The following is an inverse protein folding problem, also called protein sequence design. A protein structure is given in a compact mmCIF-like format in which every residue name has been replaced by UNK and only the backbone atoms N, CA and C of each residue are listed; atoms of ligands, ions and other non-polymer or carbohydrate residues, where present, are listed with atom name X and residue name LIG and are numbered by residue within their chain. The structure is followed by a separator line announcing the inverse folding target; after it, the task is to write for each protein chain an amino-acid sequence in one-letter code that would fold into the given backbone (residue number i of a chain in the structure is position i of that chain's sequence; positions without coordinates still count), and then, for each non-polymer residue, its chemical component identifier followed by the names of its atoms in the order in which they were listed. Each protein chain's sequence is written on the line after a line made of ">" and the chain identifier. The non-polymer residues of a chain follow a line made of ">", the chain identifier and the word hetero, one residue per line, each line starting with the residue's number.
data_IF_306231970151
#
_entry.id   IF_306231970151
#
_cell.length_a   1.000
_cell.length_b   1.000
_cell.length_c   1.000
_cell.angle_alpha   90.00
_cell.angle_beta   90.00
_cell.angle_gamma   90.00
#
_symmetry.space_group_name_H-M   'P 1'
#
loop_
_entity.id
_entity.type
_entity.pdbx_description
1 polymer ?
#
# COMPACT_ATOMS: atom_id res chain seq x y z
N UNK A 1 13.21 11.84 -17.63
CA UNK A 1 13.18 10.84 -16.44
C UNK A 1 11.69 10.77 -15.65
N UNK A 2 10.88 12.02 -15.35
CA UNK A 2 10.38 12.20 -14.52
C UNK A 2 9.15 11.05 -14.87
N UNK A 3 8.90 11.15 -16.53
CA UNK A 3 7.96 10.37 -16.76
C UNK A 3 7.96 8.85 -16.54
N UNK A 4 9.29 8.26 -16.80
CA UNK A 4 9.10 6.95 -16.54
C UNK A 4 9.22 6.31 -14.48
N UNK A 5 9.57 7.80 -14.00
CA UNK A 5 9.24 7.32 -12.94
C UNK A 5 7.52 7.48 -12.40
N UNK A 6 7.03 7.79 -12.91
CA UNK A 6 5.18 8.06 -12.63
C UNK A 6 4.67 7.20 -12.83
N UNK A 7 5.39 6.20 -14.30
CA UNK A 7 5.09 4.83 -15.01
C UNK A 7 5.13 4.17 -13.97
N UNK A 8 6.26 3.89 -13.18
CA UNK A 8 6.59 2.59 -12.68
C UNK A 8 5.83 2.83 -11.57
N UNK A 9 5.13 3.88 -11.10
CA UNK A 9 4.85 3.76 -9.85
C UNK A 9 2.59 3.91 -9.89
N UNK A 10 2.41 4.20 -11.09
CA UNK A 10 1.32 3.98 -11.75
C UNK A 10 0.98 2.32 -11.58
N UNK A 11 2.14 1.39 -12.16
CA UNK A 11 2.24 0.24 -12.18
C UNK A 11 2.54 -0.25 -10.41
N UNK A 12 2.83 -0.02 -9.97
CA UNK A 12 2.90 -0.30 -8.41
C UNK A 12 0.83 -0.46 -7.54
N UNK A 13 0.46 0.79 -8.21
CA UNK A 13 -0.63 1.20 -7.44
C UNK A 13 -1.68 0.46 -8.29
N UNK A 14 -1.47 0.19 -9.52
CA UNK A 14 -1.90 -1.21 -10.29
C UNK A 14 -1.75 -2.48 -9.82
N UNK A 15 -0.75 -2.85 -9.36
CA UNK A 15 -0.10 -4.31 -8.80
C UNK A 15 -0.79 -4.57 -7.62
N UNK A 16 -0.85 -3.79 -6.56
CA UNK A 16 -1.24 -3.44 -5.04
C UNK A 16 -2.62 -3.60 -5.43
N UNK A 17 -3.60 -2.58 -6.13
CA UNK A 17 -5.08 -3.23 -6.61
C UNK A 17 -5.53 -4.55 -6.94
N UNK A 18 -4.40 -5.08 -7.80
CA UNK A 18 -5.27 -6.15 -8.17
C UNK A 18 -4.74 -7.31 -7.26
N UNK A 19 -3.62 -6.92 -6.56
CA UNK A 19 -3.17 -8.24 -4.96
C UNK A 19 -4.11 -8.03 -4.12
N UNK A 20 -5.23 -6.75 -3.80
CA UNK A 20 -5.76 -6.17 -2.73
C UNK A 20 -7.10 -7.00 -3.34
N UNK A 21 -7.12 -6.97 -4.51
CA UNK A 21 -8.67 -7.61 -5.37
C UNK A 21 -8.69 -9.58 -4.75
N UNK A 22 -7.30 -9.55 -5.29
CA UNK A 22 -7.52 -11.29 -5.20
C UNK A 22 -7.82 -11.44 -3.62
N UNK A 23 -7.09 -10.87 -2.90
CA UNK A 23 -7.17 -10.78 -1.43
C UNK A 23 -8.17 -10.45 -1.08
N UNK A 24 -9.17 -9.75 -1.42
CA UNK A 24 -10.98 -9.57 -1.10
C UNK A 24 -11.67 -10.64 -1.76
N UNK A 25 -11.52 -11.41 -2.83
CA UNK A 25 -12.21 -12.80 -3.16
C UNK A 25 -11.97 -14.34 -2.06
N UNK A 26 -10.30 -13.74 -1.29
CA UNK A 26 -10.12 -14.48 -0.24
C UNK A 26 -10.42 -14.08 1.08
N UNK A 27 -11.34 -12.91 1.17
CA UNK A 27 -12.37 -12.83 2.31
C UNK A 27 -11.16 -12.41 3.41
N UNK A 28 -10.52 -11.93 2.77
CA UNK A 28 -9.24 -11.36 4.05
C UNK A 28 -9.29 -9.51 4.03
N UNK A 29 -9.09 -9.27 2.76
CA UNK A 29 -9.21 -7.56 3.10
C UNK A 29 -10.43 -7.06 2.00
N UNK A 30 -11.06 -5.76 2.84
CA UNK A 30 -12.10 -5.50 1.85
C UNK A 30 -11.79 -3.75 1.43
N UNK A 31 -12.37 -2.99 0.57
CA UNK A 31 -12.82 -1.52 0.32
C UNK A 31 -11.19 -1.18 0.80
N UNK A 32 -10.12 -1.91 -0.58
CA UNK A 32 -8.37 -1.18 -0.67
C UNK A 32 -8.47 -0.26 -1.16
N UNK A 33 -8.22 0.91 -0.77
CA UNK A 33 -8.08 1.76 -1.38
C UNK A 33 -6.50 2.84 -1.41
N UNK A 34 -5.87 3.47 -2.68
CA UNK A 34 -4.15 3.82 -2.66
C UNK A 34 -4.56 5.04 -3.26
N UNK A 35 -4.22 6.09 -2.88
CA UNK A 35 -3.97 7.20 -3.36
C UNK A 35 -2.74 8.05 -3.19
N UNK A 36 -2.19 8.59 -3.67
CA UNK A 36 -1.19 9.20 -3.78
C UNK A 36 -1.00 10.57 -4.32
N UNK A 37 -0.66 11.42 -3.36
CA UNK A 37 -0.92 13.14 -4.30
C UNK A 37 0.50 14.12 -3.85
N UNK A 38 0.50 14.85 -4.63
CA UNK A 38 1.74 15.64 -4.40
C UNK A 38 1.21 17.16 -4.37
N UNK A 39 1.67 17.54 -3.05
CA UNK A 39 1.88 19.29 -2.68
C UNK A 39 3.08 20.16 -2.77
N UNK A 40 3.80 20.61 -3.80
CA UNK A 40 5.02 21.07 -3.68
C UNK A 40 6.14 19.43 -3.56
N UNK A 41 6.96 19.89 -3.22
CA UNK A 41 8.02 18.58 -2.91
C UNK A 41 7.49 17.65 -2.03
N UNK A 42 6.27 17.91 -1.77
CA UNK A 42 5.59 16.56 -0.44
C UNK A 42 4.83 15.40 -1.15
N UNK A 43 5.33 14.19 -1.26
CA UNK A 43 4.56 13.11 -1.69
C UNK A 43 3.59 12.79 -0.32
N UNK A 44 2.31 12.53 -0.83
CA UNK A 44 1.22 11.96 0.53
C UNK A 44 0.64 10.91 0.02
N UNK A 45 1.49 9.17 0.54
CA UNK A 45 0.94 8.25 0.01
C UNK A 45 -0.42 8.14 1.21
N UNK A 46 -1.61 7.71 0.73
CA UNK A 46 -2.70 7.35 1.90
C UNK A 46 -3.11 5.80 1.34
N UNK A 47 -3.10 4.32 2.11
CA UNK A 47 -3.61 3.39 1.94
C UNK A 47 -4.27 3.06 3.11
N UNK A 48 -5.66 2.59 2.06
CA UNK A 48 -6.61 2.16 3.46
C UNK A 48 -7.75 1.28 2.75
N UNK A 49 -7.71 0.39 4.18
CA UNK A 49 -8.32 -1.23 4.16
C UNK A 49 -8.94 -1.48 5.34
N UNK A 50 -10.03 -2.54 4.77
CA UNK A 50 -11.28 -2.83 5.74
C UNK A 50 -10.21 -4.20 6.21
N UNK A 51 -9.92 -5.16 7.40
CA UNK A 51 -9.70 -6.35 7.89
C UNK A 51 -11.14 -6.93 7.83
N UNK A 52 -11.12 -7.97 6.96
CA UNK A 52 -12.20 -8.69 7.12
C UNK A 52 -11.87 -10.32 7.73
N UNK A 53 -10.43 -10.91 7.73
CA UNK A 53 -10.07 -11.82 8.60
C UNK A 53 -9.68 -12.07 9.78
N UNK A 54 -10.13 -13.37 10.35
CA UNK A 54 -10.05 -13.33 11.56
C UNK A 54 -8.94 -13.48 12.12
N UNK A 55 -7.39 -13.00 11.15
CA UNK A 55 -6.47 -12.26 11.76
C UNK A 55 -5.99 -11.27 11.27
N UNK A 56 -4.70 -10.79 12.37
CA UNK A 56 -4.19 -9.35 12.33
C UNK A 56 -3.69 -9.07 10.78
N UNK A 57 -3.99 -8.08 10.08
CA UNK A 57 -3.63 -7.32 8.61
C UNK A 57 -2.21 -6.00 8.89
N UNK A 58 -1.67 -6.56 8.56
CA UNK A 58 -0.33 -4.56 8.89
C UNK A 58 -0.29 -4.08 7.28
N UNK A 59 0.09 -2.61 7.19
CA UNK A 59 0.06 -2.00 6.03
C UNK A 59 1.30 -1.44 6.65
N UNK A 60 2.23 -1.76 5.83
CA UNK A 60 3.29 -0.80 6.00
C UNK A 60 3.95 -0.07 4.91
N UNK A 61 4.50 1.32 5.03
CA UNK A 61 5.01 1.94 3.85
C UNK A 61 5.92 2.41 4.28
N UNK A 62 7.46 2.13 3.46
CA UNK A 62 8.83 2.66 4.00
C UNK A 62 8.48 2.45 5.72
N UNK A 63 9.32 3.02 6.49
CA UNK A 63 8.98 3.09 7.75
C UNK A 63 8.02 2.65 8.49
N UNK A 64 6.83 3.50 8.12
CA UNK A 64 5.37 3.55 8.60
C UNK A 64 4.96 2.47 8.49
N UNK A 65 3.95 2.15 9.69
CA UNK A 65 3.10 1.17 9.59
C UNK A 65 1.96 1.17 10.47
N UNK A 66 1.00 0.23 10.28
CA UNK A 66 0.18 0.15 11.06
C UNK A 66 -0.77 -1.83 10.96
N UNK A 67 -1.22 -1.75 12.36
CA UNK A 67 -1.80 -2.82 12.11
C UNK A 67 -3.28 -3.05 12.63
N UNK A 68 -4.29 -3.70 11.80
CA UNK A 68 -5.74 -3.43 11.97
C UNK A 68 -6.13 -5.04 12.60
N UNK A 69 -6.70 -4.88 13.64
CA UNK A 69 -7.18 -6.48 14.42
C UNK A 69 -8.74 -6.96 13.65
N UNK A 70 -8.88 -8.03 13.25
CA UNK A 70 -10.36 -8.34 13.01
C UNK A 70 -11.24 -8.10 13.13
N UNK A 71 -12.11 -6.97 11.68
CA UNK A 71 -13.17 -6.16 11.69
C UNK A 71 -12.92 -4.44 11.68
N UNK A 72 -11.78 -4.28 11.89
CA UNK A 72 -10.94 -3.10 11.69
C UNK A 72 -10.71 -2.50 10.69
N UNK A 73 -11.43 -1.11 10.34
CA UNK A 73 -10.83 -0.38 9.22
C UNK A 73 -9.47 0.58 9.67
N UNK A 74 -8.68 0.83 8.63
CA UNK A 74 -7.61 1.83 8.51
C UNK A 74 -7.11 2.12 7.49
N UNK A 75 -6.37 3.09 8.09
CA UNK A 75 -5.55 4.11 6.92
C UNK A 75 -3.67 4.36 7.24
N UNK A 76 -3.74 3.92 6.66
CA UNK A 76 -2.01 4.20 6.78
C UNK A 76 -1.59 5.47 5.72
N UNK A 77 -1.34 6.56 6.27
CA UNK A 77 -0.78 8.47 5.37
C UNK A 77 0.76 8.72 5.58
N UNK A 78 1.31 8.26 4.80
CA UNK A 78 2.69 8.72 4.93
C UNK A 78 2.91 9.90 4.11
N UNK A 79 3.29 10.88 4.69
CA UNK A 79 4.29 12.00 4.03
C UNK A 79 6.18 11.63 3.76
N UNK A 80 6.49 11.89 2.52
CA UNK A 80 7.28 12.21 2.08
C UNK A 80 8.12 13.18 1.53
N UNK A 81 9.14 13.65 1.07
CA UNK A 81 9.73 14.16 -0.05
C UNK A 81 10.58 13.52 -1.24
N UNK A 82 10.04 12.07 -0.65
CA UNK A 82 10.47 11.29 -2.13
C UNK A 82 9.36 10.09 -2.30
N UNK A 83 8.95 9.70 -3.69
CA UNK A 83 8.00 8.88 -3.82
C UNK A 83 7.99 7.76 -3.13
N UNK A 84 7.66 6.51 -2.52
CA UNK A 84 7.83 6.09 -1.75
C UNK A 84 7.89 4.71 -2.81
N UNK A 85 9.00 3.67 -2.50
CA UNK A 85 9.41 2.92 -3.51
C UNK A 85 8.76 1.32 -2.91
N UNK A 86 8.22 1.02 -2.18
CA UNK A 86 7.51 0.10 -1.73
C UNK A 86 6.66 0.27 -0.73
N UNK A 87 5.64 -0.70 -0.80
CA UNK A 87 4.41 -0.99 -0.02
C UNK A 87 4.39 -2.28 0.66
N UNK A 88 4.39 -2.73 2.01
CA UNK A 88 4.27 -3.86 2.42
C UNK A 88 2.77 -4.43 3.00
N UNK A 89 1.50 -5.55 2.89
CA UNK A 89 0.73 -5.45 3.05
C UNK A 89 1.39 -7.13 3.88
N UNK A 90 1.13 -7.50 5.61
CA UNK A 90 1.52 -8.06 6.27
C UNK A 90 0.14 -8.55 6.16
N UNK A 91 -0.30 -10.59 6.02
CA UNK A 91 -1.64 -10.88 6.94
C UNK A 91 -1.17 -12.22 7.66
N UNK A 92 -1.27 -12.04 9.07
CA UNK A 92 -0.57 -13.20 9.61
C UNK A 92 0.94 -13.60 9.26
N UNK A 93 1.15 -14.69 8.86
CA UNK A 93 2.61 -15.59 8.56
C UNK A 93 2.92 -14.79 7.10
N UNK A 94 2.20 -13.97 5.94
CA UNK A 94 2.40 -13.60 4.88
C UNK A 94 2.81 -12.26 4.63
N UNK A 95 4.01 -12.19 4.19
CA UNK A 95 4.48 -10.50 4.27
C UNK A 95 4.77 -10.68 2.82
N UNK A 96 4.08 -9.62 2.28
CA UNK A 96 3.89 -9.41 0.26
C UNK A 96 4.37 -8.12 0.44
N UNK A 97 5.37 -7.45 0.08
CA UNK A 97 6.22 -6.57 -0.17
C UNK A 97 6.07 -6.57 -1.85
N UNK A 98 5.20 -4.71 -2.21
CA UNK A 98 5.02 -4.79 -4.08
C UNK A 98 6.44 -3.13 -3.85
N UNK A 99 7.77 -3.39 -4.84
CA UNK A 99 8.37 -2.32 -4.71
C UNK A 99 8.55 -1.99 -6.17
N UNK A 100 9.14 -0.79 -6.22
CA UNK A 100 9.36 -0.33 -7.61
C UNK A 100 11.59 0.11 -7.67
N UNK A 101 12.08 -0.57 -8.04
CA UNK A 101 13.34 -0.71 -8.54
C UNK A 101 13.78 0.50 -9.43
N UNK A 102 14.50 1.35 -9.06
CA UNK A 102 15.00 2.37 -9.85
C UNK A 102 16.27 1.87 -10.51
N UNK A 103 16.26 1.23 -11.94
CA UNK A 103 17.73 0.94 -12.30
C UNK A 103 18.46 2.73 -12.59
N UNK A 104 19.67 2.63 -11.80
CA UNK A 104 20.46 4.10 -12.32
C UNK A 104 20.92 3.70 -13.67
#
# INVERSE_FOLDING_TARGET
>A
MLGKVVEAFLILILAIEVFAMLLSMASIIKGVSITVNQVGNIYTTRICLSNVAPMNVGIYAGSSGVMLHPGQYGCLVVNSTQLLSNITLAIGLLNVTLGVGYAK
#
